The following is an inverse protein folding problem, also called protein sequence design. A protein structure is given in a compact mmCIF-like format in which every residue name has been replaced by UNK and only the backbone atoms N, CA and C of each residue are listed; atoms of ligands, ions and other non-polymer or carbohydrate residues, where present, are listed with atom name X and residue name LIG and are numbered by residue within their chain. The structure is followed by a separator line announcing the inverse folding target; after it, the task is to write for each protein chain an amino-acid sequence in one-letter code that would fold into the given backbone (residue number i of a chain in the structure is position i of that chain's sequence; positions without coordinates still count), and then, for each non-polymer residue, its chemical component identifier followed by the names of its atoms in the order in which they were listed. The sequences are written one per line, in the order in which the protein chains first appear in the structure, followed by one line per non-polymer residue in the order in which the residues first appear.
data_IF_741446654275
#
_entry.id   IF_741446654275
#
_cell.length_a   1.000
_cell.length_b   1.000
_cell.length_c   1.000
_cell.angle_alpha   90.00
_cell.angle_beta   90.00
_cell.angle_gamma   90.00
#
_symmetry.space_group_name_H-M   'P 1'
#
loop_
_entity.id
_entity.type
_entity.pdbx_description
1 polymer ?
#
# COMPACT_ATOMS: atom_id res chain seq x y z
N UNK A 1 -18.33 11.30 -6.26
CA UNK A 1 -18.90 11.06 -5.16
C UNK A 1 -20.37 11.88 -4.79
N UNK A 2 -20.30 13.20 -4.92
CA UNK A 2 -21.78 13.95 -4.63
C UNK A 2 -23.03 13.84 -5.66
N UNK A 3 -22.39 13.18 -6.80
CA UNK A 3 -23.20 13.25 -8.02
C UNK A 3 -24.40 11.97 -7.64
N UNK A 4 -23.54 11.13 -7.44
CA UNK A 4 -24.26 9.77 -6.89
C UNK A 4 -24.64 9.41 -5.41
N UNK A 5 -24.47 10.36 -4.46
CA UNK A 5 -24.37 9.95 -3.30
C UNK A 5 -23.44 8.77 -2.64
N UNK A 6 -22.48 8.59 -3.27
CA UNK A 6 -21.59 7.36 -3.44
C UNK A 6 -20.97 7.91 -2.61
N UNK A 7 -20.29 6.90 -1.29
CA UNK A 7 -19.19 6.51 -0.29
C UNK A 7 -18.05 6.43 -1.16
N UNK A 8 -16.83 7.02 -0.70
CA UNK A 8 -15.07 6.64 -1.52
C UNK A 8 -14.97 5.61 -1.42
N UNK A 9 -15.50 4.16 -0.60
CA UNK A 9 -15.31 2.85 -0.42
C UNK A 9 -16.11 2.46 -1.47
N UNK A 10 -17.36 2.36 -1.76
CA UNK A 10 -18.32 2.47 -3.24
C UNK A 10 -17.74 3.04 -4.58
N UNK A 11 -17.19 4.36 -4.39
CA UNK A 11 -16.73 4.54 -5.91
C UNK A 11 -15.66 3.91 -5.94
N UNK A 12 -14.68 3.57 -5.11
CA UNK A 12 -13.69 2.88 -4.99
C UNK A 12 -14.14 1.50 -5.74
N UNK A 13 -14.62 0.95 -5.22
CA UNK A 13 -14.78 -0.35 -5.17
C UNK A 13 -15.87 -0.33 -6.83
N UNK A 14 -16.76 0.49 -7.59
CA UNK A 14 -17.35 0.25 -8.07
C UNK A 14 -15.85 0.71 -9.43
N UNK A 15 -15.30 1.38 -9.40
CA UNK A 15 -14.04 1.83 -10.57
C UNK A 15 -13.50 0.36 -10.68
N UNK A 16 -13.16 -0.43 -9.48
CA UNK A 16 -12.81 -2.09 -9.84
C UNK A 16 -13.55 -2.86 -11.13
N UNK A 17 -14.93 -2.74 -10.93
CA UNK A 17 -15.79 -3.51 -11.46
C UNK A 17 -15.61 -2.87 -13.05
N UNK A 18 -15.76 -1.38 -13.14
CA UNK A 18 -15.65 -0.55 -14.56
C UNK A 18 -14.78 -0.48 -15.41
N UNK A 19 -13.35 -0.53 -14.83
CA UNK A 19 -12.17 -0.13 -15.53
C UNK A 19 -11.44 -1.05 -16.11
N UNK A 20 -11.16 -2.05 -15.59
CA UNK A 20 -10.94 -3.79 -16.35
C UNK A 20 -11.47 -3.54 -18.04
N UNK A 21 -13.24 -3.73 -17.73
CA UNK A 21 -14.04 -3.78 -18.85
C UNK A 21 -13.84 -2.39 -19.98
N UNK A 22 -13.60 -1.00 -19.58
CA UNK A 22 -13.99 -0.26 -20.71
C UNK A 22 -12.44 0.41 -21.10
N UNK A 23 -11.28 0.01 -20.06
CA UNK A 23 -10.14 1.06 -20.54
C UNK A 23 -8.86 -0.52 -20.46
N UNK A 24 -9.15 -1.58 -20.18
CA UNK A 24 -8.56 -2.78 -20.38
C UNK A 24 -7.47 -2.49 -19.30
N UNK A 25 -7.61 -2.37 -18.09
CA UNK A 25 -6.51 -2.57 -16.81
C UNK A 25 -7.36 -3.67 -15.86
N UNK A 26 -6.44 -4.61 -16.63
CA UNK A 26 -6.94 -5.59 -15.61
C UNK A 26 -6.02 -6.23 -14.35
N UNK A 27 -4.67 -4.95 -14.60
CA UNK A 27 -4.01 -5.69 -13.06
C UNK A 27 -4.06 -4.49 -12.31
N UNK A 28 -4.71 -4.97 -11.01
CA UNK A 28 -5.06 -3.55 -9.98
C UNK A 28 -5.38 -4.56 -8.66
N UNK A 29 -5.26 -3.25 -8.07
CA UNK A 29 -5.14 -3.74 -6.43
C UNK A 29 -6.39 -3.34 -5.55
N UNK A 30 -7.23 -3.61 -4.77
CA UNK A 30 -7.92 -2.81 -3.96
C UNK A 30 -7.87 -3.11 -2.32
N UNK A 31 -7.23 -2.31 -1.54
CA UNK A 31 -7.25 -2.23 -0.09
C UNK A 31 -8.38 -1.48 0.80
N UNK A 32 -8.59 -2.01 1.90
CA UNK A 32 -9.39 -1.15 3.02
C UNK A 32 -8.56 -1.08 4.41
N UNK A 33 -7.83 -0.58 4.65
CA UNK A 33 -7.58 0.02 5.89
C UNK A 33 -8.69 0.92 6.65
N UNK A 34 -8.45 0.66 7.73
CA UNK A 34 -8.72 1.27 9.28
C UNK A 34 -7.89 1.27 10.39
N UNK A 35 -8.16 2.41 11.38
CA UNK A 35 -7.15 2.31 12.66
C UNK A 35 -8.53 3.61 13.45
N UNK A 36 -7.88 3.25 14.48
CA UNK A 36 -8.32 4.34 15.65
C UNK A 36 -7.84 5.39 15.47
N UNK A 37 -8.19 6.53 15.51
CA UNK A 37 -7.76 7.62 15.45
C UNK A 37 -6.79 7.91 16.97
N UNK A 38 -5.47 8.65 16.08
CA UNK A 38 -4.07 8.42 17.41
C UNK A 38 -3.82 6.71 17.57
N UNK A 39 -3.79 5.96 16.87
CA UNK A 39 -3.84 4.98 17.08
C UNK A 39 -2.67 4.24 16.07
N UNK A 40 -0.95 3.77 15.99
CA UNK A 40 -0.31 2.92 15.29
C UNK A 40 -0.87 1.85 14.72
N UNK A 41 -1.99 1.38 14.81
CA UNK A 41 -2.45 -0.19 14.68
C UNK A 41 -3.09 0.30 13.75
N UNK A 42 -2.69 -0.68 12.17
CA UNK A 42 -3.90 -0.74 11.59
C UNK A 42 -4.19 -1.92 10.79
N UNK A 43 -5.75 -2.08 10.59
CA UNK A 43 -6.17 -3.60 10.50
C UNK A 43 -7.06 -3.73 9.07
N UNK A 44 -6.40 -4.50 8.02
CA UNK A 44 -6.64 -4.62 6.68
C UNK A 44 -8.11 -5.79 6.70
N UNK A 45 -9.47 -5.11 6.51
CA UNK A 45 -10.27 -5.77 6.21
C UNK A 45 -10.81 -6.18 5.22
N UNK A 46 -10.63 -5.79 3.72
CA UNK A 46 -10.62 -6.13 2.34
C UNK A 46 -9.52 -5.85 1.51
N UNK A 47 -9.40 -7.16 0.78
CA UNK A 47 -8.63 -7.31 -0.27
C UNK A 47 -9.14 -7.88 -1.28
N UNK A 48 -8.56 -7.16 -2.50
CA UNK A 48 -8.74 -7.68 -3.51
C UNK A 48 -7.63 -7.38 -4.71
N UNK A 49 -6.98 -8.59 -5.04
CA UNK A 49 -5.64 -8.58 -5.70
C UNK A 49 -5.87 -9.14 -7.66
N UNK A 50 -6.25 -8.20 -7.93
CA UNK A 50 -5.95 -9.21 -9.89
C UNK A 50 -4.74 -9.34 -10.46
N UNK A 51 -3.97 -8.63 -9.58
CA UNK A 51 -2.28 -8.15 -10.34
C UNK A 51 -1.57 -9.84 -9.91
N UNK A 52 -0.15 -10.11 -10.70
CA UNK A 52 0.63 -11.46 -10.20
C UNK A 52 1.61 -10.35 -9.26
N UNK A 53 1.67 -9.24 -8.93
CA UNK A 53 2.16 -8.67 -7.68
C UNK A 53 1.72 -8.79 -6.31
N UNK A 54 2.30 -9.18 -4.96
CA UNK A 54 1.66 -9.57 -4.31
C UNK A 54 1.24 -8.11 -3.36
N UNK A 55 0.52 -7.82 -2.72
CA UNK A 55 -0.04 -6.83 -1.92
C UNK A 55 -0.31 -7.38 -0.66
N UNK A 56 -0.40 -6.66 0.38
CA UNK A 56 0.08 -6.79 1.74
C UNK A 56 -1.67 -7.72 1.92
N UNK A 57 -1.38 -9.18 2.27
CA UNK A 57 -2.63 -10.14 2.84
C UNK A 57 -2.07 -10.93 3.60
N UNK A 58 -2.74 -11.41 4.60
CA UNK A 58 -2.27 -12.16 5.63
C UNK A 58 -1.03 -11.83 6.24
N UNK A 59 -0.80 -10.73 6.62
CA UNK A 59 0.58 -10.32 6.93
C UNK A 59 0.54 -10.97 8.92
N UNK A 60 1.57 -11.74 9.13
CA UNK A 60 2.08 -12.22 9.77
C UNK A 60 1.74 -11.58 11.15
N UNK A 61 1.67 -12.45 12.52
CA UNK A 61 1.18 -11.68 13.56
C UNK A 61 1.97 -10.82 14.35
N UNK A 62 3.05 -10.83 13.85
CA UNK A 62 4.15 -9.49 14.72
C UNK A 62 5.09 -8.65 13.48
N UNK A 63 4.30 -8.60 12.43
CA UNK A 63 4.73 -7.46 10.80
C UNK A 63 3.99 -6.44 10.97
N UNK A 64 4.64 -5.48 10.84
CA UNK A 64 3.92 -4.55 10.78
C UNK A 64 3.74 -3.68 9.35
N UNK A 65 2.60 -3.26 8.65
CA UNK A 65 2.50 -2.69 7.51
C UNK A 65 3.30 -1.70 7.28
N UNK A 66 3.88 -1.60 5.96
CA UNK A 66 4.61 -0.93 5.62
C UNK A 66 3.81 0.85 5.51
N UNK A 67 4.25 1.60 6.16
CA UNK A 67 4.08 3.21 6.40
C UNK A 67 3.88 4.23 5.53
N UNK A 68 4.67 3.98 4.23
CA UNK A 68 4.34 4.27 2.95
C UNK A 68 3.44 4.42 2.49
N UNK A 69 2.89 3.31 2.53
CA UNK A 69 1.45 2.72 1.94
C UNK A 69 0.39 4.13 1.83
N UNK A 70 -0.31 4.52 0.85
CA UNK A 70 -1.19 6.08 0.69
C UNK A 70 -2.35 5.49 1.82
N UNK A 71 -2.86 4.79 1.89
CA UNK A 71 -3.74 4.52 3.11
C UNK A 71 -3.39 4.73 4.20
N UNK A 72 -2.69 4.17 4.87
CA UNK A 72 -1.41 4.34 5.91
C UNK A 72 -1.06 5.87 6.90
N UNK A 73 -0.69 6.20 5.27
CA UNK A 73 0.01 7.51 5.31
C UNK A 73 -1.11 8.34 5.54
N UNK A 74 -2.01 8.33 4.99
CA UNK A 74 -3.13 9.39 4.94
C UNK A 74 -3.73 9.23 6.23
N UNK A 75 -4.41 8.13 7.17
CA UNK A 75 -4.85 7.77 8.26
C UNK A 75 -4.07 8.30 9.34
N UNK A 76 -2.46 8.40 9.09
CA UNK A 76 -1.88 9.15 10.10
C UNK A 76 -2.02 10.57 10.50
N UNK A 77 -2.08 10.91 9.01
CA UNK A 77 -1.95 12.22 8.73
C UNK A 77 -3.63 13.13 9.25
N UNK A 78 -4.65 12.05 9.21
CA UNK A 78 -6.21 12.36 9.22
C UNK A 78 -6.09 12.33 11.37
N UNK A 79 -5.58 10.96 11.71
CA UNK A 79 -5.69 11.02 13.21
C UNK A 79 -4.85 12.41 13.87
N UNK A 80 -3.79 12.75 13.57
CA UNK A 80 -2.99 13.97 13.86
C UNK A 80 -3.85 15.54 13.77
N UNK A 81 -4.21 15.25 12.75
CA UNK A 81 -5.33 16.53 12.60
C UNK A 81 -6.17 16.70 13.50
N UNK A 82 -6.94 15.77 13.68
CA UNK A 82 -8.13 15.33 14.70
C UNK A 82 -7.45 15.54 16.14
N UNK A 83 -6.32 14.86 16.54
CA UNK A 83 -5.64 15.16 17.89
C UNK A 83 -5.52 16.96 17.57
N UNK A 84 -4.83 17.46 16.83
CA UNK A 84 -5.07 19.07 17.23
C UNK A 84 -6.25 19.81 16.78
N UNK A 85 -7.22 19.16 16.86
CA UNK A 85 -8.47 19.89 16.52
C UNK A 85 -9.07 20.29 15.18
N UNK A 86 -8.03 20.87 14.29
CA UNK A 86 -8.14 20.74 13.09
C UNK A 86 -8.95 20.30 11.95
N UNK A 87 -9.64 19.27 12.20
CA UNK A 87 -10.18 17.90 12.12
C UNK A 87 -10.95 17.50 12.64
N UNK A 88 -12.47 17.32 13.02
CA UNK A 88 -13.04 16.54 13.61
C UNK A 88 -13.07 15.14 13.17
N UNK A 89 -13.65 14.23 13.70
CA UNK A 89 -14.03 12.59 14.21
C UNK A 89 -15.14 12.45 13.27
N UNK A 90 -16.28 13.68 13.09
CA UNK A 90 -17.48 13.77 12.64
C UNK A 90 -17.42 13.18 10.79
N UNK A 91 -18.12 12.47 10.41
CA UNK A 91 -18.34 11.53 9.37
C UNK A 91 -18.57 12.62 7.93
N UNK A 92 -19.04 13.92 8.40
CA UNK A 92 -18.92 15.31 7.32
C UNK A 92 -17.75 15.86 7.03
N UNK A 93 -16.55 15.68 7.63
CA UNK A 93 -15.18 15.97 7.25
C UNK A 93 -15.17 15.59 5.44
N UNK A 94 -14.42 16.38 5.29
CA UNK A 94 -14.73 15.89 3.47
C UNK A 94 -12.95 14.85 3.41
N UNK A 95 -13.21 13.95 2.95
CA UNK A 95 -12.49 13.01 2.63
C UNK A 95 -10.80 13.56 2.12
N UNK A 96 -9.91 13.12 2.34
CA UNK A 96 -8.68 13.31 2.21
C UNK A 96 -8.34 12.43 1.15
N UNK A 97 -7.99 12.98 0.16
CA UNK A 97 -7.51 12.25 -1.37
C UNK A 97 -6.03 12.60 -1.49
N UNK A 98 -5.29 11.30 -2.03
CA UNK A 98 -4.15 11.25 -2.61
C UNK A 98 -3.74 10.25 -3.49
N UNK A 99 -2.84 10.60 -4.18
CA UNK A 99 -2.08 10.22 -5.75
C UNK A 99 -0.76 9.34 -5.52
N UNK A 100 0.14 8.54 -5.39
CA UNK A 100 1.14 8.39 -5.28
C UNK A 100 1.49 6.82 -6.27
N UNK A 101 2.62 7.38 -6.83
CA UNK A 101 3.60 6.17 -7.47
C UNK A 101 3.83 5.24 -6.79
N UNK A 102 3.54 4.18 -6.37
CA UNK A 102 3.77 3.05 -5.43
C UNK A 102 4.65 1.99 -6.34
N UNK A 103 6.24 2.18 -5.96
CA UNK A 103 7.02 1.30 -6.61
C UNK A 103 7.12 0.33 -5.26
N UNK A 104 7.18 -0.86 -5.51
CA UNK A 104 7.27 -2.23 -5.14
C UNK A 104 8.71 -2.62 -5.22
N UNK A 105 9.61 -2.55 -4.03
CA UNK A 105 10.98 -2.93 -4.27
C UNK A 105 11.36 -4.49 -4.49
N UNK A 106 10.66 -5.70 -4.02
CA UNK A 106 11.06 -6.90 -4.59
C UNK A 106 10.60 -6.88 -5.61
N UNK A 107 9.61 -6.80 -5.71
CA UNK A 107 9.19 -6.98 -7.85
C UNK A 107 9.45 -6.13 -8.93
N UNK A 108 9.99 -4.86 -9.01
CA UNK A 108 10.01 -4.60 -9.33
C UNK A 108 8.83 -3.65 -10.30
N UNK A 109 8.23 -3.52 -9.44
CA UNK A 109 6.84 -2.95 -10.05
C UNK A 109 6.36 -1.86 -9.42
N UNK A 110 5.57 -1.10 -10.80
CA UNK A 110 5.31 0.22 -10.19
C UNK A 110 3.84 0.32 -10.07
N UNK A 111 3.13 0.92 -9.48
CA UNK A 111 1.53 1.19 -8.83
C UNK A 111 1.23 2.35 -9.39
N UNK A 112 0.54 2.80 -10.01
CA UNK A 112 -0.90 4.23 -9.65
C UNK A 112 -1.77 3.89 -9.09
N UNK A 113 -1.54 4.57 -7.66
CA UNK A 113 -2.54 4.74 -6.45
C UNK A 113 -3.35 5.96 -5.93
N UNK A 114 -4.35 5.39 -6.00
CA UNK A 114 -5.58 6.31 -5.38
C UNK A 114 -5.91 5.91 -4.10
N UNK A 115 -5.94 6.77 -3.11
CA UNK A 115 -6.14 6.73 -2.27
C UNK A 115 -6.97 7.89 -1.61
N UNK A 116 -8.49 7.45 -0.45
CA UNK A 116 -8.99 8.43 -0.05
C UNK A 116 -8.96 7.44 1.27
N UNK A 117 -9.12 8.93 2.66
CA UNK A 117 -9.40 8.15 3.81
C UNK A 117 -10.27 9.22 4.48
N UNK A 118 -11.26 8.87 5.08
CA UNK A 118 -12.03 9.78 6.00
C UNK A 118 -12.52 8.99 7.61
N UNK A 119 -12.99 9.80 7.85
CA UNK A 119 -14.14 9.48 9.57
C UNK A 119 -15.09 8.67 9.17
N UNK A 120 -15.29 7.34 9.94
CA UNK A 120 -16.13 6.12 9.65
C UNK A 120 -17.63 6.94 10.40
N UNK A 121 -18.73 6.77 9.99
CA UNK A 121 -19.84 6.99 9.88
C UNK A 121 -21.07 6.59 11.03
N UNK A 122 -20.20 5.19 11.42
CA UNK A 122 -20.80 3.71 12.02
C UNK A 122 -20.00 3.66 13.28
N UNK A 123 -19.06 4.32 13.52
CA UNK A 123 -18.01 4.00 14.52
C UNK A 123 -17.16 5.27 14.30
N UNK A 124 -17.66 5.98 15.59
CA UNK A 124 -17.03 7.09 15.85
C UNK A 124 -15.48 6.82 16.26
N UNK A 125 -14.66 7.26 16.41
CA UNK A 125 -12.79 7.86 16.85
C UNK A 125 -12.59 6.52 15.90
N UNK A 126 -13.15 5.94 14.64
CA UNK A 126 -12.23 5.43 13.66
C UNK A 126 -12.26 5.45 12.37
N UNK A 127 -11.29 5.95 11.80
CA UNK A 127 -11.15 6.11 10.52
C UNK A 127 -11.10 5.29 9.59
N UNK A 128 -10.96 5.15 7.88
CA UNK A 128 -11.18 4.35 7.16
C UNK A 128 -10.55 4.99 5.93
N UNK A 129 -9.47 4.18 5.51
CA UNK A 129 -9.06 4.28 4.41
C UNK A 129 -8.59 3.63 3.04
N UNK A 130 -8.96 3.65 1.81
CA UNK A 130 -9.35 2.82 0.90
C UNK A 130 -7.88 3.30 -0.06
N UNK A 131 -7.64 2.56 -0.52
CA UNK A 131 -6.56 2.40 -2.08
C UNK A 131 -7.04 1.71 -2.93
N UNK A 132 -6.92 2.29 -4.55
CA UNK A 132 -6.83 1.26 -5.80
C UNK A 132 -5.86 1.57 -6.27
N UNK A 133 -4.78 0.33 -6.67
CA UNK A 133 -4.13 0.62 -7.38
C UNK A 133 -3.73 0.09 -8.64
N UNK A 134 -3.30 0.72 -9.93
CA UNK A 134 -3.50 0.16 -11.09
C UNK A 134 -1.65 -0.48 -11.63
N UNK A 135 -1.24 -1.37 -12.01
CA UNK A 135 0.31 -1.46 -12.51
C UNK A 135 -0.02 -0.75 -13.32
N UNK A 136 1.08 0.18 -13.57
CA UNK A 136 1.57 0.57 -14.33
C UNK A 136 2.77 0.14 -15.71
N UNK A 137 2.04 -0.77 -16.23
CA UNK A 137 1.90 -1.20 -17.53
C UNK A 137 2.02 -0.37 -18.77
N UNK A 138 2.09 -0.77 -19.87
CA UNK A 138 2.15 0.47 -21.54
C UNK A 138 0.75 0.34 -21.27
N UNK A 139 -0.29 -0.53 -21.38
CA UNK A 139 -1.62 0.11 -21.25
C UNK A 139 -1.95 1.32 -20.21
N UNK A 140 -1.45 0.55 -18.98
CA UNK A 140 -2.04 2.06 -18.30
C UNK A 140 -1.43 3.45 -18.62
N UNK A 141 -0.06 3.41 -19.05
CA UNK A 141 0.60 4.65 -19.56
C UNK A 141 0.03 5.28 -20.67
N UNK A 142 -0.70 4.30 -21.59
CA UNK A 142 -0.89 4.84 -22.73
C UNK A 142 -2.56 5.73 -22.77
N UNK A 143 -3.24 5.02 -21.42
CA UNK A 143 -4.78 4.91 -21.05
C UNK A 143 -4.93 6.51 -20.25
N UNK A 144 -3.67 6.69 -19.17
CA UNK A 144 -4.25 7.29 -17.70
C UNK A 144 -2.56 8.53 -18.46
N UNK A 145 -2.92 9.49 -18.78
CA UNK A 145 -1.79 11.12 -18.61
C UNK A 145 -1.56 11.26 -17.52
N UNK A 146 -2.03 11.52 -16.37
CA UNK A 146 -1.53 11.81 -15.17
C UNK A 146 -0.85 11.75 -14.23
N UNK A 147 -0.50 9.97 -14.33
CA UNK A 147 0.64 9.54 -14.10
C UNK A 147 2.09 10.41 -13.96
N UNK A 148 2.14 11.23 -15.13
CA UNK A 148 3.53 11.80 -15.32
C UNK A 148 3.29 13.42 -14.43
N UNK A 149 2.32 13.48 -13.92
CA UNK A 149 2.11 14.94 -13.48
C UNK A 149 3.44 15.00 -11.82
N UNK A 150 4.14 15.97 -11.84
CA UNK A 150 5.05 16.09 -11.06
C UNK A 150 4.75 16.05 -9.86
N UNK A 151 3.17 16.61 -9.30
CA UNK A 151 2.99 16.41 -8.21
C UNK A 151 2.61 15.25 -7.48
N UNK A 152 2.57 14.26 -8.08
CA UNK A 152 2.39 12.83 -7.79
C UNK A 152 3.92 11.76 -7.79
N UNK A 153 4.05 12.12 -6.63
CA UNK A 153 5.26 11.31 -6.05
C UNK A 153 5.52 9.84 -6.37
N UNK A 154 6.78 9.47 -6.93
CA UNK A 154 7.44 8.04 -6.84
C UNK A 154 7.51 7.87 -5.13
N UNK A 155 7.17 6.96 -4.65
CA UNK A 155 7.46 6.22 -3.29
C UNK A 155 7.98 4.35 -3.76
N UNK A 156 9.03 4.29 -2.76
CA UNK A 156 9.63 3.36 -2.24
C UNK A 156 8.68 2.40 -1.48
N UNK A 157 7.99 1.70 -1.88
CA UNK A 157 7.25 0.80 -0.81
C UNK A 157 7.59 -0.83 -0.56
N UNK A 158 6.73 -1.20 0.22
CA UNK A 158 6.91 -3.11 0.84
C UNK A 158 5.90 -3.45 0.81
N UNK A 159 5.87 -4.75 1.17
CA UNK A 159 4.38 -5.47 1.89
C UNK A 159 4.59 -4.79 3.07
N UNK A 160 5.21 -5.33 4.67
CA UNK A 160 5.95 -4.98 5.76
C UNK A 160 7.31 -4.48 5.80
N UNK A 161 7.88 -3.88 7.65
CA UNK A 161 8.91 -2.98 7.88
C UNK A 161 9.65 -4.41 7.73
N UNK A 162 9.28 -5.65 8.27
CA UNK A 162 10.20 -6.43 8.48
C UNK A 162 10.36 -7.90 7.15
N UNK A 163 10.13 -7.31 6.89
CA UNK A 163 10.52 -8.09 5.18
C UNK A 163 10.81 -6.72 4.03
N UNK A 164 10.85 -5.81 4.34
CA UNK A 164 11.27 -4.60 3.13
C UNK A 164 13.11 -4.15 3.36
N UNK A 165 13.61 -4.05 2.26
CA UNK A 165 14.98 -4.22 1.69
C UNK A 165 15.57 -2.88 2.26
N UNK A 166 14.60 -2.11 2.61
CA UNK A 166 15.11 -0.60 2.33
C UNK A 166 15.82 -0.09 3.84
N UNK A 167 17.31 0.51 3.18
CA UNK A 167 17.96 0.85 4.85
C UNK A 167 16.84 1.62 5.77
N UNK A 168 17.27 2.03 6.60
CA UNK A 168 16.22 2.59 8.00
C UNK A 168 17.01 4.31 7.93
N UNK A 169 17.71 4.82 6.97
CA UNK A 169 18.53 5.89 6.79
C UNK A 169 17.88 6.51 5.81
N UNK A 170 17.19 5.58 4.90
CA UNK A 170 16.46 5.97 3.48
C UNK A 170 14.66 5.74 3.92
N UNK A 171 14.69 5.51 4.91
CA UNK A 171 13.11 5.09 5.85
C UNK A 171 12.62 5.93 6.57
N UNK A 172 12.13 7.03 6.60
CA UNK A 172 11.95 7.60 7.85
C UNK A 172 10.45 7.39 8.54
N UNK A 173 9.61 6.55 7.82
CA UNK A 173 8.64 5.93 8.08
C UNK A 173 8.84 4.35 8.76
N UNK A 174 9.74 3.76 8.54
CA UNK A 174 9.87 2.60 9.23
C UNK A 174 9.61 2.53 10.70
N UNK A 175 9.11 1.41 10.94
CA UNK A 175 8.38 1.15 12.56
C UNK A 175 9.13 -0.14 12.96
N UNK A 176 9.68 -1.07 12.06
CA UNK A 176 10.34 -2.10 12.88
C UNK A 176 11.35 -2.54 11.59
N UNK A 177 12.47 -3.32 12.69
CA UNK A 177 13.65 -3.59 11.98
C UNK A 177 13.16 -4.59 10.93
N UNK A 178 14.01 -4.90 9.57
CA UNK A 178 13.98 -5.65 8.65
C UNK A 178 13.99 -7.49 8.83
N UNK A 179 13.61 -7.75 10.09
CA UNK A 179 14.39 -9.51 10.78
C UNK A 179 13.84 -10.58 9.57
N UNK A 180 12.57 -10.34 9.13
CA UNK A 180 12.42 -11.57 7.34
C UNK A 180 13.56 -11.38 6.82
N UNK A 181 13.64 -9.89 6.17
CA UNK A 181 14.30 -9.99 5.27
C UNK A 181 15.84 -10.75 5.18
N UNK A 182 16.35 -9.73 6.36
CA UNK A 182 17.83 -10.31 7.38
C UNK A 182 18.02 -11.96 7.17
N UNK A 183 17.10 -12.51 7.81
CA UNK A 183 16.29 -14.02 7.82
C UNK A 183 16.79 -14.60 6.15
N UNK A 184 15.84 -14.12 5.34
CA UNK A 184 16.47 -14.60 3.89
C UNK A 184 17.41 -14.37 3.47
N UNK A 185 17.84 -13.63 2.82
CA UNK A 185 19.53 -13.24 3.06
C UNK A 185 20.36 -13.84 3.93
N UNK A 186 20.63 -14.73 4.90
CA UNK A 186 20.73 -15.57 5.93
C UNK A 186 20.92 -16.78 5.02
N UNK A 187 19.29 -17.00 4.91
CA UNK A 187 19.27 -18.46 4.34
C UNK A 187 19.75 -18.44 2.89
N UNK A 188 19.57 -17.50 2.06
CA UNK A 188 19.98 -17.43 0.63
C UNK A 188 21.62 -17.30 0.43
N UNK A 189 22.29 -16.93 1.53
CA UNK A 189 23.87 -16.99 1.79
C UNK A 189 24.16 -18.63 1.57
N UNK A 190 23.79 -19.23 2.58
CA UNK A 190 24.04 -20.70 3.04
C UNK A 190 23.67 -21.78 1.95
N UNK A 191 22.45 -21.49 1.45
CA UNK A 191 22.35 -22.21 0.05
C UNK A 191 23.21 -21.85 -1.09
N UNK A 192 23.57 -20.51 -1.01
CA UNK A 192 24.97 -20.41 -3.00
C UNK A 192 26.32 -20.89 -1.90
N UNK A 193 26.49 -21.13 -0.07
CA UNK A 193 27.95 -22.12 -0.30
C UNK A 193 27.38 -23.07 -0.38
N UNK A 194 26.59 -23.77 -0.17
CA UNK A 194 26.08 -25.25 0.21
C UNK A 194 26.01 -25.37 -1.91
N UNK A 195 25.86 -24.58 -2.81
CA UNK A 195 25.35 -25.15 -3.93
C UNK A 195 27.22 -25.11 -4.76
N UNK A 196 27.82 -24.29 -4.24
CA UNK A 196 29.25 -23.67 -4.70
C UNK A 196 30.43 -24.99 -4.24
N UNK A 197 30.09 -25.37 -2.43
CA UNK A 197 30.52 -26.43 -2.33
C UNK A 197 30.26 -28.21 -3.38
N UNK A 198 28.83 -27.93 -3.53
CA UNK A 198 28.54 -29.35 -4.05
C UNK A 198 28.86 -29.35 -5.63
N UNK A 199 28.94 -27.93 -6.28
CA UNK A 199 29.55 -27.75 -7.50
C UNK A 199 31.12 -28.26 -7.50
N UNK A 200 31.85 -27.64 -5.99
CA UNK A 200 33.27 -27.76 -6.18
C UNK A 200 33.62 -29.41 -6.39
N UNK A 201 32.56 -30.19 -5.55
CA UNK A 201 33.19 -31.67 -5.76
C UNK A 201 32.68 -32.13 -6.43
N UNK A 202 32.30 -32.02 -7.44
CA UNK A 202 31.24 -32.61 -8.89
C UNK A 202 32.71 -32.49 -9.96
N UNK A 203 32.84 -31.34 -9.95
CA UNK A 203 33.76 -30.57 -10.61
C UNK A 203 35.52 -30.99 -10.40
N UNK A 204 35.75 -32.03 -9.21
CA UNK A 204 36.65 -32.50 -8.73
C UNK A 204 36.99 -33.91 -8.75
#
# INVERSE_FOLDING_TARGET
MGRYNATPEMLQYRLTELVPEHFGLEDFFFLRFYNEAGSSDFELNKVLNMSDVPVPHGVGLNEHYCHRWPAIKQLKELGRKQEEGTLSTAPSEPPQIRAQRSYFLDEEAEYFVLSIARPLALQPGTNSGVSVGFLMNDTFRKRVRCWQDESIPQVEVNLTCERCPLPHERCTDRVAPPTIHQAEQDQARTERAVDELLTSIRDA
#
